data_IF_184427891671
#
_entry.id   IF_184427891671
#
_cell.length_a   1.000
_cell.length_b   1.000
_cell.length_c   1.000
_cell.angle_alpha   90.00
_cell.angle_beta   90.00
_cell.angle_gamma   90.00
#
_symmetry.space_group_name_H-M   'P 1'
#
loop_
_entity.id
_entity.type
_entity.pdbx_description
1 polymer ?
#
# COMPACT_ATOMS: atom_id res chain seq x y z
N UNK A 1 -6.06 5.60 -10.08
CA UNK A 1 -7.07 4.76 -9.60
C UNK A 1 -8.32 5.62 -9.11
N UNK A 2 -9.94 5.44 -9.65
CA UNK A 2 -11.20 6.29 -8.69
C UNK A 2 -11.18 5.40 -7.58
N UNK A 3 -11.77 6.08 -6.34
CA UNK A 3 -12.59 5.72 -4.91
C UNK A 3 -13.70 4.47 -5.85
N UNK A 4 -14.57 4.60 -6.58
CA UNK A 4 -16.06 4.16 -7.08
C UNK A 4 -14.89 2.98 -7.70
N UNK A 5 -14.00 2.86 -8.10
CA UNK A 5 -12.80 1.56 -8.76
C UNK A 5 -12.53 0.83 -7.85
N UNK A 6 -12.10 1.54 -6.71
CA UNK A 6 -11.38 0.59 -5.90
C UNK A 6 -12.65 0.19 -4.64
N UNK A 7 -13.77 0.90 -4.95
CA UNK A 7 -14.86 0.03 -3.95
C UNK A 7 -15.17 -1.19 -5.21
N UNK A 8 -15.63 -1.11 -6.35
CA UNK A 8 -15.90 -2.12 -6.97
C UNK A 8 -15.23 -3.50 -6.67
N UNK A 9 -13.55 -3.09 -6.81
CA UNK A 9 -12.28 -4.30 -7.25
C UNK A 9 -12.20 -4.66 -5.48
N UNK A 10 -12.38 -3.94 -4.73
CA UNK A 10 -11.79 -4.79 -3.09
C UNK A 10 -13.17 -5.03 -2.59
N UNK A 11 -14.69 -4.34 -3.21
CA UNK A 11 -15.42 -4.63 -1.88
C UNK A 11 -15.83 -3.99 -0.93
N UNK A 12 -15.04 -2.80 -0.14
CA UNK A 12 -14.84 -2.33 0.81
C UNK A 12 -15.11 -0.85 0.48
N UNK A 13 -15.22 -0.02 1.44
CA UNK A 13 -16.14 1.47 1.53
C UNK A 13 -14.49 2.46 2.42
N UNK A 14 -14.04 1.40 3.18
CA UNK A 14 -13.00 2.19 4.06
C UNK A 14 -11.53 2.40 3.25
N UNK A 15 -10.76 3.08 3.12
CA UNK A 15 -9.68 3.56 2.65
C UNK A 15 -8.61 2.14 3.44
N UNK A 16 -8.76 2.27 4.38
CA UNK A 16 -7.69 1.17 5.01
C UNK A 16 -7.66 -0.07 5.06
N UNK A 17 -9.34 -0.55 4.73
CA UNK A 17 -9.62 -1.88 4.21
C UNK A 17 -9.38 -2.19 2.79
N UNK A 18 -9.47 -0.97 2.66
CA UNK A 18 -8.74 -1.60 0.63
C UNK A 18 -7.79 -1.13 0.82
N UNK A 19 -6.57 -1.02 1.33
CA UNK A 19 -5.37 -1.28 1.16
C UNK A 19 -4.97 -2.68 2.21
N UNK A 20 -5.30 -3.23 2.99
CA UNK A 20 -5.56 -4.20 3.63
C UNK A 20 -5.93 -5.26 2.50
N UNK A 21 -6.77 -4.90 2.05
CA UNK A 21 -7.17 -6.05 0.93
C UNK A 21 -6.34 -6.66 -0.15
N UNK A 22 -5.64 -5.80 -0.67
CA UNK A 22 -4.32 -6.10 -1.12
C UNK A 22 -3.59 -6.88 -0.74
N UNK A 23 -2.96 -6.43 0.43
CA UNK A 23 -2.43 -7.29 1.10
C UNK A 23 -2.64 -8.56 1.66
N UNK A 24 -4.12 -8.83 1.76
CA UNK A 24 -4.51 -9.82 1.95
C UNK A 24 -5.03 -11.10 0.73
N UNK A 25 -4.54 -10.36 -0.24
CA UNK A 25 -5.29 -10.83 -1.91
C UNK A 25 -3.63 -11.11 -2.40
N UNK A 26 -2.69 -9.92 -2.35
CA UNK A 26 -1.60 -10.30 -3.57
C UNK A 26 -0.18 -10.27 -2.53
N UNK A 27 -0.11 -10.34 -0.98
CA UNK A 27 0.72 -10.20 -0.31
C UNK A 27 1.34 -8.68 -0.30
N UNK A 28 1.53 -7.72 -1.53
CA UNK A 28 1.76 -6.43 -1.57
C UNK A 28 0.99 -5.42 -0.51
N UNK A 29 2.15 -4.53 -0.08
CA UNK A 29 1.73 -3.37 1.03
C UNK A 29 1.50 -2.68 0.01
N UNK A 30 0.35 -1.80 -0.11
CA UNK A 30 -0.10 -0.20 -0.95
C UNK A 30 -0.29 0.70 0.01
N UNK A 31 0.38 1.93 -1.11
CA UNK A 31 0.46 3.10 -0.04
C UNK A 31 -0.39 3.63 0.59
N UNK A 32 -1.24 4.15 1.15
CA UNK A 32 -2.83 4.34 1.22
C UNK A 32 -2.56 6.44 1.75
N UNK A 33 -3.35 6.98 1.46
CA UNK A 33 -3.40 8.60 1.31
C UNK A 33 -4.97 8.79 1.62
N UNK A 34 -5.32 10.12 1.90
CA UNK A 34 -6.54 10.90 2.87
C UNK A 34 -7.62 10.27 1.36
N UNK A 35 -7.28 10.27 0.44
CA UNK A 35 -8.55 9.50 -0.65
C UNK A 35 -8.48 7.78 -0.75
N UNK A 36 -7.00 7.39 -0.46
CA UNK A 36 -7.54 5.43 -0.91
C UNK A 36 -5.90 5.24 -0.94
N UNK A 37 -6.33 3.88 -1.40
CA UNK A 37 -5.04 3.25 -1.95
C UNK A 37 -4.48 3.51 -3.31
N UNK A 38 -3.05 4.14 -3.39
CA UNK A 38 -2.64 4.93 -4.38
C UNK A 38 -1.78 3.79 -4.85
N UNK A 39 -2.43 4.12 -6.48
CA UNK A 39 -1.80 2.80 -7.69
C UNK A 39 -0.55 3.99 -8.06
N UNK A 40 0.44 3.57 -7.38
CA UNK A 40 1.92 3.89 -7.77
C UNK A 40 2.17 3.08 -8.78
N UNK A 41 3.43 3.43 -9.40
CA UNK A 41 4.14 2.58 -10.41
C UNK A 41 5.11 1.52 -9.27
N UNK A 42 5.63 1.62 -9.18
CA UNK A 42 6.29 0.86 -7.86
C UNK A 42 4.67 -0.67 -7.28
N UNK A 43 3.97 0.10 -6.90
CA UNK A 43 2.76 -0.79 -6.70
C UNK A 43 2.55 -1.77 -7.51
N UNK A 44 1.93 -1.16 -8.93
CA UNK A 44 1.70 -2.02 -10.21
C UNK A 44 2.68 -2.91 -10.29
N UNK A 45 4.06 -2.30 -10.33
CA UNK A 45 5.40 -3.46 -11.04
C UNK A 45 5.39 -4.88 -9.65
N UNK A 46 5.00 -4.28 -8.56
CA UNK A 46 4.81 -5.19 -7.29
C UNK A 46 3.85 -6.53 -7.45
N UNK A 47 2.39 -5.44 -7.74
CA UNK A 47 1.44 -7.12 -8.49
C UNK A 47 1.83 -7.37 -9.33
N UNK A 48 2.77 -7.11 -10.33
CA UNK A 48 2.74 -7.66 -12.07
C UNK A 48 4.32 -9.08 -11.31
N UNK A 49 4.73 -8.47 -10.25
CA UNK A 49 5.70 -9.39 -10.43
C UNK A 49 5.40 -10.87 -9.23
N UNK A 50 4.12 -10.06 -8.73
CA UNK A 50 3.15 -11.26 -7.87
C UNK A 50 2.52 -12.37 -8.80
N UNK A 51 1.72 -11.51 -10.07
CA UNK A 51 1.43 -12.45 -11.10
C UNK A 51 2.29 -13.56 -11.39
N UNK A 52 3.42 -13.03 -11.93
CA UNK A 52 4.88 -13.67 -12.44
C UNK A 52 4.96 -14.89 -11.59
N UNK A 53 4.86 -14.49 -10.51
CA UNK A 53 5.50 -15.48 -9.40
C UNK A 53 6.92 -14.66 -8.96
N UNK A 54 6.80 -13.84 -9.62
CA UNK A 54 8.29 -13.09 -8.78
C UNK A 54 8.50 -12.49 -7.73
N UNK A 55 7.44 -12.42 -6.93
CA UNK A 55 7.05 -11.31 -6.11
C UNK A 55 7.84 -11.62 -4.78
N UNK A 56 9.08 -11.27 -4.53
CA UNK A 56 9.57 -11.56 -3.00
C UNK A 56 9.41 -11.27 -1.83
N UNK A 57 8.36 -10.47 -1.73
CA UNK A 57 7.66 -9.64 -0.52
C UNK A 57 8.68 -8.28 -0.35
N UNK A 58 7.94 -7.42 0.40
CA UNK A 58 8.14 -5.87 0.92
C UNK A 58 9.96 -6.51 1.33
N UNK A 59 10.46 -5.91 0.60
CA UNK A 59 11.81 -5.51 1.06
C UNK A 59 11.82 -4.64 2.36
N UNK A 60 11.94 -5.25 3.41
CA UNK A 60 12.10 -3.83 4.67
C UNK A 60 12.79 -2.86 4.06
N UNK A 61 12.51 -2.29 3.93
CA UNK A 61 13.38 -0.82 3.83
C UNK A 61 13.94 0.13 5.63
N UNK A 62 15.30 -0.23 5.39
CA UNK A 62 15.34 0.14 6.79
C UNK A 62 14.43 1.30 7.79
N UNK A 63 14.42 1.17 8.61
CA UNK A 63 13.15 2.38 9.30
C UNK A 63 14.34 3.79 9.60
N UNK A 64 14.16 4.61 8.69
CA UNK A 64 14.79 5.83 8.78
C UNK A 64 13.97 6.40 10.44
N UNK A 65 15.20 6.25 10.96
CA UNK A 65 14.77 6.62 12.56
C UNK A 65 14.30 8.56 12.29
N UNK A 66 12.70 8.69 13.02
CA UNK A 66 12.30 9.57 13.20
C UNK A 66 12.93 10.76 13.82
N UNK A 67 13.75 11.93 13.79
CA UNK A 67 14.18 12.68 14.62
C UNK A 67 13.74 12.93 15.47
N UNK A 68 14.13 12.76 16.63
CA UNK A 68 13.19 12.93 17.84
C UNK A 68 13.25 14.95 18.10
N UNK A 69 12.88 15.67 17.77
CA UNK A 69 12.72 17.08 18.36
C UNK A 69 12.32 17.54 19.53
N UNK A 70 13.42 17.64 20.30
CA UNK A 70 13.14 17.84 21.87
C UNK A 70 12.85 19.64 21.92
N UNK A 71 11.87 19.57 21.64
CA UNK A 71 11.36 21.22 22.52
C UNK A 71 11.99 21.48 23.85
N UNK A 72 13.21 22.44 23.65
CA UNK A 72 13.03 23.03 24.82
C UNK A 72 12.88 24.39 25.48
N UNK A 73 11.92 24.58 27.07
CA UNK A 73 11.31 24.88 26.98
C UNK A 73 11.94 26.99 27.78
#
# INVERSE_FOLDING_TARGET
MDLEQLQKLTGRKNRSAQARWFKAHFGVDVPCDQAGPIMTEQTYQDLLAKQCGLYSGPQAQPAVRRPTVRNAR
#
